data_IF_566633393718
#
_entry.id   IF_566633393718
#
_cell.length_a   1.000
_cell.length_b   1.000
_cell.length_c   1.000
_cell.angle_alpha   90.00
_cell.angle_beta   90.00
_cell.angle_gamma   90.00
#
_symmetry.space_group_name_H-M   'P 1'
#
loop_
_entity.id
_entity.type
_entity.pdbx_description
1 polymer ?
#
# COMPACT_ATOMS: atom_id res chain seq x y z
N UNK A 1 -5.74 15.76 -35.50
CA UNK A 1 -5.70 16.32 -34.11
C UNK A 1 -6.39 16.45 -32.87
N UNK A 2 -6.16 15.79 -31.90
CA UNK A 2 -7.51 14.78 -30.77
C UNK A 2 -8.33 16.70 -30.49
N UNK A 3 -9.47 16.38 -30.30
CA UNK A 3 -10.07 18.02 -29.82
C UNK A 3 -9.60 17.90 -28.40
N UNK A 4 -9.85 19.20 -27.70
CA UNK A 4 -9.46 19.45 -26.32
C UNK A 4 -10.22 18.33 -24.82
N UNK A 5 -11.66 18.17 -25.96
CA UNK A 5 -12.29 17.67 -25.18
C UNK A 5 -11.38 16.11 -24.74
N UNK A 6 -11.07 15.64 -25.86
CA UNK A 6 -10.98 14.17 -26.12
C UNK A 6 -9.43 13.92 -25.32
N UNK A 7 -8.57 15.09 -25.47
CA UNK A 7 -7.37 15.41 -24.79
C UNK A 7 -7.26 15.27 -23.15
N UNK A 8 -8.80 15.80 -22.39
CA UNK A 8 -9.48 15.94 -21.17
C UNK A 8 -9.48 14.74 -20.98
N UNK A 9 -10.36 13.97 -21.28
CA UNK A 9 -10.89 12.68 -21.09
C UNK A 9 -9.85 11.31 -20.86
N UNK A 10 -8.93 12.01 -22.07
CA UNK A 10 -7.48 11.01 -21.91
C UNK A 10 -6.98 11.07 -20.66
N UNK A 11 -6.47 12.80 -20.13
CA UNK A 11 -5.86 12.97 -18.80
C UNK A 11 -6.93 12.14 -17.35
N UNK A 12 -8.13 12.57 -17.54
CA UNK A 12 -8.90 12.06 -16.82
C UNK A 12 -8.54 10.41 -16.32
N UNK A 13 -8.82 9.82 -17.37
CA UNK A 13 -8.46 8.14 -17.35
C UNK A 13 -7.13 7.85 -16.91
N UNK A 14 -6.04 8.49 -17.24
CA UNK A 14 -5.01 8.30 -16.82
C UNK A 14 -4.43 8.93 -15.16
N UNK A 15 -5.10 10.07 -14.64
CA UNK A 15 -5.39 10.06 -13.17
C UNK A 15 -6.03 8.90 -12.44
N UNK A 16 -7.11 8.62 -13.11
CA UNK A 16 -7.83 7.25 -12.56
C UNK A 16 -6.82 6.01 -12.73
N UNK A 17 -6.45 5.71 -13.52
CA UNK A 17 -5.46 4.68 -13.44
C UNK A 17 -4.21 4.81 -12.66
N UNK A 18 -3.79 5.52 -12.19
CA UNK A 18 -2.42 6.01 -11.53
C UNK A 18 -2.80 5.90 -10.04
N UNK A 19 -4.22 6.37 -9.88
CA UNK A 19 -5.09 6.05 -8.32
C UNK A 19 -4.83 4.28 -8.08
N UNK A 20 -5.30 3.95 -8.77
CA UNK A 20 -5.79 2.81 -8.84
C UNK A 20 -4.56 1.66 -8.68
N UNK A 21 -3.80 1.97 -9.89
CA UNK A 21 -2.52 1.40 -9.62
C UNK A 21 -1.65 1.67 -8.39
N UNK A 22 -1.65 2.74 -7.65
CA UNK A 22 -1.31 2.77 -6.02
C UNK A 22 -2.26 2.56 -4.96
N UNK A 23 -2.89 2.10 -4.84
CA UNK A 23 -4.29 1.48 -4.31
C UNK A 23 -3.52 0.13 -4.35
N UNK A 24 -3.61 -0.60 -5.82
CA UNK A 24 -3.38 -2.11 -5.45
C UNK A 24 -1.53 -2.12 -4.92
N UNK A 25 -0.71 -1.57 -5.25
CA UNK A 25 0.44 -1.60 -4.60
C UNK A 25 0.35 -1.15 -3.01
N UNK A 26 -0.12 -0.53 -2.21
CA UNK A 26 -0.80 -0.29 -0.96
C UNK A 26 -0.88 -2.15 -0.57
N UNK A 27 -1.99 -2.53 -1.67
CA UNK A 27 -2.76 -4.23 -1.29
C UNK A 27 -1.75 -5.04 -1.15
N UNK A 28 -0.49 -4.94 -2.09
CA UNK A 28 -0.19 -5.70 -2.16
C UNK A 28 1.17 -5.95 -0.81
N UNK A 29 1.30 -4.71 -0.33
CA UNK A 29 2.13 -4.31 0.92
C UNK A 29 1.47 -5.14 1.94
N UNK A 30 0.41 -4.85 2.10
CA UNK A 30 -0.28 -5.33 2.83
C UNK A 30 -0.50 -7.00 3.29
N UNK A 31 -0.59 -7.35 1.81
CA UNK A 31 -0.56 -8.74 1.37
C UNK A 31 0.51 -9.46 1.81
N UNK A 32 1.69 -8.76 1.45
CA UNK A 32 3.23 -9.33 2.07
C UNK A 32 3.42 -8.92 3.66
N UNK A 33 3.06 -8.12 3.90
CA UNK A 33 3.07 -8.15 5.53
C UNK A 33 2.59 -9.05 6.46
N UNK A 34 1.25 -10.01 6.05
CA UNK A 34 0.54 -10.76 6.58
C UNK A 34 1.11 -11.88 6.12
N UNK A 35 1.82 -12.48 4.99
CA UNK A 35 2.35 -13.70 4.79
C UNK A 35 3.82 -13.78 5.25
N UNK A 36 4.79 -12.39 6.20
CA UNK A 36 5.52 -12.69 6.78
C UNK A 36 4.92 -12.84 8.29
N UNK A 37 3.78 -12.11 8.76
CA UNK A 37 2.98 -12.34 9.98
C UNK A 37 3.07 -13.92 10.21
N UNK A 38 2.66 -14.50 9.08
CA UNK A 38 1.95 -15.98 9.37
C UNK A 38 3.59 -16.47 9.19
N UNK A 39 4.31 -16.23 8.87
CA UNK A 39 5.89 -16.71 9.03
C UNK A 39 6.37 -16.68 10.75
N UNK A 40 6.11 -15.54 11.01
CA UNK A 40 6.25 -15.82 12.46
C UNK A 40 5.43 -16.58 13.54
N UNK A 41 4.21 -16.76 12.79
CA UNK A 41 3.73 -17.22 13.66
C UNK A 41 3.96 -18.82 13.73
N UNK A 42 4.26 -19.00 12.63
CA UNK A 42 5.35 -20.92 12.76
C UNK A 42 6.31 -20.61 13.43
N UNK A 43 6.91 -19.87 13.43
CA UNK A 43 8.58 -19.99 14.05
C UNK A 43 8.12 -19.76 15.68
N UNK A 44 6.48 -18.88 15.95
CA UNK A 44 6.50 -18.85 17.30
C UNK A 44 6.21 -20.20 18.04
N UNK A 45 4.87 -20.96 17.33
CA UNK A 45 4.49 -22.20 17.82
C UNK A 45 5.57 -23.73 17.59
N UNK A 46 6.32 -23.54 16.63
CA UNK A 46 7.77 -24.59 16.46
C UNK A 46 9.02 -24.42 17.17
N UNK A 47 9.26 -22.80 18.10
CA UNK A 47 10.18 -22.42 19.04
C UNK A 47 10.40 -24.01 20.03
N UNK A 48 11.30 -23.79 20.87
CA UNK A 48 11.68 -25.09 21.47
C UNK A 48 11.58 -24.32 23.31
N UNK A 49 11.62 -23.10 22.99
CA UNK A 49 11.48 -22.46 24.21
C UNK A 49 11.00 -21.35 24.22
N UNK A 50 10.36 -20.66 25.61
CA UNK A 50 9.81 -19.37 25.74
C UNK A 50 10.73 -18.29 25.85
N UNK A 51 11.97 -18.50 25.80
CA UNK A 51 13.10 -17.36 25.59
C UNK A 51 12.78 -16.92 24.00
N UNK A 52 12.78 -18.42 23.35
CA UNK A 52 13.20 -18.19 21.77
C UNK A 52 12.06 -17.58 20.90
N UNK A 53 10.56 -18.00 21.65
CA UNK A 53 9.43 -17.32 21.47
C UNK A 53 9.32 -15.57 21.75
N UNK A 54 10.13 -15.54 22.65
CA UNK A 54 10.11 -13.82 22.79
C UNK A 54 10.85 -13.26 21.89
N UNK A 55 11.64 -14.10 21.31
CA UNK A 55 12.58 -13.74 20.14
C UNK A 55 11.76 -13.39 18.94
N UNK A 56 11.22 -14.22 18.60
CA UNK A 56 10.61 -14.51 17.32
C UNK A 56 9.72 -13.40 17.50
N UNK A 57 8.60 -13.10 18.71
CA UNK A 57 7.55 -11.52 18.52
C UNK A 57 8.37 -10.72 18.76
N UNK A 58 9.71 -10.17 19.40
CA UNK A 58 10.51 -9.16 18.95
C UNK A 58 10.90 -8.29 17.28
N UNK A 59 11.28 -10.04 16.78
CA UNK A 59 11.57 -9.72 15.26
C UNK A 59 9.99 -9.68 14.72
N UNK A 60 8.59 -9.90 14.40
CA UNK A 60 7.72 -9.68 14.41
C UNK A 60 7.42 -7.77 14.91
N UNK A 61 7.31 -7.87 15.59
CA UNK A 61 7.42 -6.09 16.01
C UNK A 61 8.27 -5.22 15.34
N UNK A 62 9.42 -5.75 15.18
CA UNK A 62 10.36 -4.94 14.62
C UNK A 62 10.01 -5.05 13.28
N UNK A 63 9.23 -5.68 12.50
CA UNK A 63 9.13 -6.11 11.01
C UNK A 63 7.93 -5.02 10.65
N UNK A 64 6.90 -5.40 11.59
CA UNK A 64 5.68 -4.89 11.44
C UNK A 64 5.90 -3.02 11.70
N UNK A 65 6.69 -2.56 12.40
CA UNK A 65 7.17 -0.99 12.48
C UNK A 65 7.88 -0.84 11.44
N UNK A 66 8.74 -0.85 11.03
CA UNK A 66 9.36 -0.80 10.03
C UNK A 66 9.00 -1.25 8.86
N UNK A 67 8.20 -1.74 8.10
CA UNK A 67 7.65 -2.30 7.31
C UNK A 67 6.29 -1.63 6.66
N UNK A 68 5.57 -1.86 7.22
CA UNK A 68 4.04 -1.31 6.91
C UNK A 68 3.95 0.36 6.65
N UNK A 69 4.19 0.91 7.79
CA UNK A 69 3.90 1.94 7.57
C UNK A 69 4.95 3.14 6.38
N UNK A 70 6.19 2.37 6.13
CA UNK A 70 6.93 3.20 5.07
C UNK A 70 6.51 2.35 3.34
N UNK A 71 5.81 1.37 3.55
CA UNK A 71 5.48 0.80 2.23
C UNK A 71 4.43 0.49 1.47
N UNK A 72 3.54 1.41 2.78
CA UNK A 72 1.87 1.67 2.07
C UNK A 72 2.10 2.97 1.67
N UNK A 73 3.44 3.74 1.32
CA UNK A 73 3.61 4.86 0.34
C UNK A 73 1.99 5.31 1.14
N UNK A 74 1.86 5.88 1.71
CA UNK A 74 0.29 6.45 2.26
C UNK A 74 0.52 8.26 1.43
N UNK A 75 1.54 9.12 1.25
CA UNK A 75 2.14 10.15 0.37
C UNK A 75 1.27 10.11 -0.85
N UNK A 76 1.78 8.79 -1.71
CA UNK A 76 1.18 8.78 -2.86
C UNK A 76 -0.03 8.70 -3.05
N UNK A 77 -0.87 7.70 -2.05
CA UNK A 77 -2.27 8.05 -1.96
C UNK A 77 -2.96 9.38 -2.20
N UNK A 78 -2.46 9.97 -0.69
CA UNK A 78 -2.72 11.26 -0.60
C UNK A 78 -2.44 12.29 -1.74
N UNK A 79 -1.50 11.93 -2.75
CA UNK A 79 -1.41 12.79 -3.69
C UNK A 79 -2.52 12.36 -4.72
N UNK A 80 -2.84 11.07 -5.41
CA UNK A 80 -3.86 10.68 -6.24
C UNK A 80 -5.31 10.74 -5.55
N UNK A 81 -5.62 11.03 -4.13
CA UNK A 81 -6.71 11.84 -3.71
C UNK A 81 -6.64 13.49 -4.29
N UNK A 82 -6.04 13.75 -4.11
CA UNK A 82 -5.79 15.16 -4.24
C UNK A 82 -5.93 15.47 -5.94
N UNK A 83 -5.24 14.94 -6.39
CA UNK A 83 -5.68 14.86 -8.08
C UNK A 83 -7.22 14.43 -8.66
N UNK A 84 -7.45 13.69 -7.94
CA UNK A 84 -9.22 12.95 -8.18
C UNK A 84 -9.70 14.28 -7.87
N UNK A 85 -9.57 14.41 -6.61
CA UNK A 85 -10.69 15.99 -6.35
C UNK A 85 -10.55 17.05 -7.17
N UNK A 86 -8.99 17.39 -7.51
CA UNK A 86 -8.49 18.66 -9.15
C UNK A 86 -9.24 17.94 -9.91
N UNK A 87 -9.72 16.64 -10.60
CA UNK A 87 -10.44 16.64 -11.50
C UNK A 87 -12.08 16.94 -11.21
N UNK A 88 -12.53 16.43 -10.35
CA UNK A 88 -13.90 16.58 -9.71
C UNK A 88 -14.40 17.93 -9.92
N UNK A 89 -13.67 19.08 -9.45
CA UNK A 89 -13.79 20.82 -9.66
C UNK A 89 -13.50 20.78 -11.31
N UNK A 90 -12.80 20.29 -12.15
CA UNK A 90 -12.59 20.97 -13.01
C UNK A 90 -13.93 19.96 -13.85
N UNK A 91 -14.77 18.91 -13.45
CA UNK A 91 -15.51 18.60 -14.54
C UNK A 91 -17.09 19.40 -13.92
N UNK A 92 -16.92 20.15 -13.13
CA UNK A 92 -18.09 20.70 -12.55
C UNK A 92 -18.45 22.05 -13.17
#
# INVERSE_FOLDING_TARGET
MLDNKELQEIVAQQVREIAKERLQSAINSLQRAMYDSEVYADKFDNAGTDYERGKVMNYAINHLYSNIQPNLRIDLLADSQADLAKLEVSNA
#
